data_IF_448034415162
#
_entry.id   IF_448034415162
#
_cell.length_a   1.000
_cell.length_b   1.000
_cell.length_c   1.000
_cell.angle_alpha   90.00
_cell.angle_beta   90.00
_cell.angle_gamma   90.00
#
_symmetry.space_group_name_H-M   'P 1'
#
loop_
_entity.id
_entity.type
_entity.pdbx_description
1 polymer ?
#
# COMPACT_ATOMS: atom_id res chain seq x y z
N UNK A 1 30.24 40.24 -32.06
CA UNK A 1 30.62 39.36 -30.96
C UNK A 1 30.16 40.06 -29.76
N UNK A 2 29.08 38.88 -29.03
CA UNK A 2 28.87 39.18 -28.41
C UNK A 2 28.27 38.30 -27.13
N UNK A 3 29.10 38.24 -26.07
CA UNK A 3 29.35 37.31 -24.88
C UNK A 3 27.79 37.11 -24.40
N UNK A 4 27.33 36.23 -24.40
CA UNK A 4 25.90 35.59 -23.67
C UNK A 4 26.52 34.88 -22.44
N UNK A 5 26.27 35.05 -20.72
CA UNK A 5 26.52 34.86 -19.76
C UNK A 5 25.71 33.36 -19.73
N UNK A 6 26.64 32.06 -19.82
CA UNK A 6 25.96 31.00 -19.00
C UNK A 6 25.69 30.96 -17.89
N UNK A 7 24.49 31.33 -17.65
CA UNK A 7 23.86 31.10 -16.10
C UNK A 7 23.95 29.89 -15.45
N UNK A 8 24.49 30.10 -14.48
CA UNK A 8 25.34 28.64 -14.00
C UNK A 8 23.74 28.56 -13.01
N UNK A 9 22.67 28.13 -13.04
CA UNK A 9 21.17 27.12 -12.27
C UNK A 9 21.87 26.24 -11.97
N UNK A 10 22.47 26.07 -10.51
CA UNK A 10 22.54 25.15 -9.85
C UNK A 10 21.22 23.40 -10.08
N UNK A 11 21.74 22.67 -10.53
CA UNK A 11 20.62 21.48 -11.46
C UNK A 11 20.81 21.07 -9.89
N UNK A 12 20.48 20.99 -8.94
CA UNK A 12 19.61 19.84 -8.13
C UNK A 12 19.43 18.74 -8.66
N UNK A 13 20.64 17.85 -8.39
CA UNK A 13 19.87 16.97 -9.67
C UNK A 13 19.03 15.91 -8.49
N UNK A 14 17.89 16.13 -8.88
CA UNK A 14 16.28 15.54 -8.48
C UNK A 14 16.80 13.39 -8.41
N UNK A 15 16.92 13.23 -6.95
CA UNK A 15 17.29 11.49 -7.42
C UNK A 15 16.79 10.91 -8.91
N UNK A 16 17.47 10.20 -8.66
CA UNK A 16 16.55 9.39 -9.90
C UNK A 16 15.86 8.39 -9.46
N UNK A 17 14.56 7.95 -10.28
CA UNK A 17 13.90 6.76 -9.86
C UNK A 17 14.52 5.62 -9.42
N UNK A 18 15.82 5.27 -10.00
CA UNK A 18 16.64 4.16 -9.88
C UNK A 18 16.88 4.49 -8.46
N UNK A 19 17.32 5.35 -8.12
CA UNK A 19 18.01 5.77 -6.89
C UNK A 19 16.98 5.65 -5.39
N UNK A 20 15.55 6.03 -5.70
CA UNK A 20 14.39 5.85 -4.74
C UNK A 20 14.18 4.67 -4.52
N UNK A 21 14.24 3.51 -5.73
CA UNK A 21 13.65 2.47 -5.40
C UNK A 21 14.86 1.54 -4.53
N UNK A 22 16.62 2.16 -5.24
CA UNK A 22 17.57 1.49 -4.38
C UNK A 22 17.55 1.62 -2.84
N UNK A 23 16.87 2.62 -2.58
CA UNK A 23 17.21 3.44 -0.93
C UNK A 23 16.09 2.77 -0.64
N UNK A 24 14.84 2.17 -1.18
CA UNK A 24 13.91 1.43 -0.65
C UNK A 24 13.99 0.26 -0.84
N UNK A 25 14.58 -0.83 -1.23
CA UNK A 25 15.26 -1.79 -1.30
C UNK A 25 16.16 -1.99 -0.36
N UNK A 26 16.84 -1.01 0.12
CA UNK A 26 17.93 -1.17 0.98
C UNK A 26 17.15 -1.14 2.30
N UNK A 27 16.02 -0.95 2.93
CA UNK A 27 15.11 -1.03 3.68
C UNK A 27 14.66 -2.11 4.42
N UNK A 28 14.38 -3.12 3.25
CA UNK A 28 13.92 -4.55 3.06
C UNK A 28 15.41 -5.34 3.93
N UNK A 29 16.41 -4.91 3.30
CA UNK A 29 17.84 -5.90 3.53
C UNK A 29 18.30 -5.54 5.21
N UNK A 30 17.93 -3.95 5.24
CA UNK A 30 18.78 -4.13 6.50
C UNK A 30 18.40 -3.85 7.61
N UNK A 31 17.21 -4.75 7.99
CA UNK A 31 16.17 -4.91 8.87
C UNK A 31 16.30 -6.63 9.24
N UNK A 32 16.63 -6.77 10.41
CA UNK A 32 16.18 -8.51 10.84
C UNK A 32 14.92 -8.63 10.64
N UNK A 33 15.09 -9.85 9.99
CA UNK A 33 13.60 -10.50 9.65
C UNK A 33 12.46 -9.99 10.87
N UNK A 34 12.47 -9.85 12.14
CA UNK A 34 11.47 -10.08 13.53
C UNK A 34 11.77 -8.56 13.31
N UNK A 35 12.20 -7.61 12.89
CA UNK A 35 11.40 -6.03 12.89
C UNK A 35 11.86 -5.36 11.32
N UNK A 36 11.39 -6.34 10.46
CA UNK A 36 11.11 -5.60 8.91
C UNK A 36 9.98 -4.85 9.10
N UNK A 37 10.13 -2.97 8.47
CA UNK A 37 9.48 -2.29 8.29
C UNK A 37 9.15 -2.55 7.55
N UNK A 38 7.67 -2.71 6.93
CA UNK A 38 7.07 -2.89 5.25
C UNK A 38 7.64 -1.67 4.53
N UNK A 39 7.85 -1.39 3.20
CA UNK A 39 8.05 -0.63 2.63
C UNK A 39 7.12 0.03 1.94
N UNK A 40 6.12 -0.63 2.14
CA UNK A 40 4.75 0.19 1.61
C UNK A 40 3.81 0.95 2.72
N UNK A 41 4.18 0.68 3.73
CA UNK A 41 3.67 1.54 4.83
C UNK A 41 3.51 2.70 5.20
N UNK A 42 2.83 3.72 4.92
CA UNK A 42 3.60 5.18 5.28
C UNK A 42 4.13 5.94 6.68
N UNK A 43 3.42 4.94 7.37
CA UNK A 43 3.57 5.38 8.81
C UNK A 43 4.86 4.43 9.48
N UNK A 44 5.50 3.97 8.65
CA UNK A 44 6.34 3.42 8.86
C UNK A 44 7.79 3.93 8.62
N UNK A 45 7.63 4.50 8.09
CA UNK A 45 8.64 5.57 6.92
C UNK A 45 9.01 7.07 7.74
N UNK A 46 10.33 7.16 7.31
CA UNK A 46 11.23 8.70 8.02
C UNK A 46 10.27 9.60 6.45
N UNK A 47 10.29 10.57 6.77
CA UNK A 47 10.09 11.77 5.70
C UNK A 47 10.79 11.47 4.82
N UNK A 48 12.41 11.33 4.67
CA UNK A 48 13.02 10.90 3.39
C UNK A 48 12.25 9.66 2.41
N UNK A 49 12.21 8.55 3.22
CA UNK A 49 11.48 7.22 2.24
C UNK A 49 9.95 7.64 2.08
N UNK A 50 9.11 8.65 2.37
CA UNK A 50 7.97 9.03 1.84
C UNK A 50 7.97 9.78 0.53
N UNK A 51 8.94 10.34 0.89
CA UNK A 51 9.35 11.15 -0.37
C UNK A 51 10.06 10.64 -1.56
N UNK A 52 11.01 9.63 -1.52
CA UNK A 52 11.41 8.22 -2.49
C UNK A 52 10.09 7.59 -2.87
N UNK A 53 8.72 7.07 -1.68
CA UNK A 53 8.20 6.49 -2.32
C UNK A 53 6.60 7.09 -3.07
N UNK A 54 6.71 8.26 -2.40
CA UNK A 54 5.71 9.13 -3.34
C UNK A 54 6.31 9.46 -4.77
N UNK A 55 7.59 9.71 -4.90
CA UNK A 55 8.04 9.27 -6.37
C UNK A 55 8.23 8.29 -7.19
N UNK A 56 7.95 7.23 -6.52
CA UNK A 56 8.06 6.12 -6.91
C UNK A 56 6.31 5.45 -7.60
N UNK A 57 5.64 5.73 -6.61
CA UNK A 57 4.24 5.73 -6.72
C UNK A 57 3.71 6.35 -7.94
N UNK A 58 4.36 8.04 -7.87
CA UNK A 58 4.18 8.84 -9.00
C UNK A 58 4.59 8.09 -10.40
N UNK A 59 5.70 7.50 -9.98
CA UNK A 59 5.73 7.21 -11.69
C UNK A 59 5.64 5.88 -12.23
N UNK A 60 5.19 5.02 -11.23
CA UNK A 60 4.43 4.02 -11.16
C UNK A 60 3.19 3.94 -12.17
N UNK A 61 2.54 5.27 -11.06
CA UNK A 61 0.71 5.44 -11.84
C UNK A 61 1.14 6.07 -13.21
N UNK A 62 2.07 7.00 -13.35
CA UNK A 62 1.68 6.84 -15.00
C UNK A 62 2.19 6.35 -16.14
N UNK A 63 3.22 5.26 -16.18
CA UNK A 63 3.30 3.95 -16.33
C UNK A 63 2.08 3.07 -16.52
N UNK A 64 1.39 3.09 -15.36
CA UNK A 64 0.47 2.13 -15.28
C UNK A 64 -0.92 2.74 -16.10
N UNK A 65 -1.04 4.31 -15.99
CA UNK A 65 -2.18 4.96 -16.87
C UNK A 65 -1.99 4.95 -18.26
N UNK A 66 -0.59 4.84 -18.82
CA UNK A 66 -0.56 4.45 -20.45
C UNK A 66 -0.41 3.16 -21.11
N UNK A 67 -0.24 2.15 -19.69
CA UNK A 67 0.07 0.76 -19.81
C UNK A 67 -0.62 -0.01 -19.98
N UNK A 68 -1.61 0.31 -18.97
CA UNK A 68 -2.86 -0.47 -18.27
C UNK A 68 -4.48 -0.39 -17.81
N UNK A 69 -4.39 1.14 -18.04
CA UNK A 69 -5.81 1.46 -17.83
C UNK A 69 -6.34 1.59 -19.57
N UNK A 70 -6.96 0.21 -19.72
CA UNK A 70 -8.18 0.36 -20.93
C UNK A 70 -9.02 1.09 -21.02
N UNK A 71 -9.75 1.65 -19.49
CA UNK A 71 -11.14 2.47 -19.78
C UNK A 71 -10.41 3.68 -18.57
N UNK A 72 -11.73 4.95 -19.19
CA UNK A 72 -11.50 5.95 -18.23
C UNK A 72 -11.90 5.53 -17.16
N UNK A 73 -12.69 4.38 -16.73
CA UNK A 73 -12.76 3.97 -15.44
C UNK A 73 -11.29 2.96 -14.49
N UNK A 74 -10.80 3.11 -15.52
CA UNK A 74 -9.28 2.66 -14.62
C UNK A 74 -8.05 3.18 -14.67
N UNK A 75 -8.51 4.66 -14.81
CA UNK A 75 -7.29 6.12 -15.12
C UNK A 75 -7.62 6.13 -13.12
N UNK A 76 -6.16 6.11 -13.08
CA UNK A 76 -5.55 6.56 -11.67
C UNK A 76 -5.75 7.74 -11.18
N UNK A 77 -6.52 8.82 -10.85
CA UNK A 77 -6.55 10.13 -11.03
C UNK A 77 -4.81 10.77 -10.42
N UNK A 78 -4.58 12.16 -10.29
CA UNK A 78 -3.54 12.94 -9.85
C UNK A 78 -3.69 13.27 -8.50
N UNK A 79 -5.06 13.17 -8.32
CA UNK A 79 -5.35 13.64 -6.86
C UNK A 79 -5.39 12.21 -5.58
N UNK A 80 -4.69 11.06 -6.21
CA UNK A 80 -4.87 9.73 -5.59
C UNK A 80 -4.30 9.78 -4.35
N UNK A 81 -3.08 11.05 -4.35
CA UNK A 81 -2.61 11.12 -2.96
C UNK A 81 -3.81 11.82 -2.07
N UNK A 82 -4.39 12.44 -1.91
CA UNK A 82 -5.62 13.16 -1.09
C UNK A 82 -6.50 11.51 -0.79
N UNK A 83 -6.95 9.86 -1.65
CA UNK A 83 -7.74 9.36 -0.99
C UNK A 83 -6.65 8.44 -0.54
N UNK A 84 -6.64 8.22 0.96
CA UNK A 84 -5.47 7.25 1.62
C UNK A 84 -5.71 5.98 1.22
N UNK A 85 -6.93 4.95 1.02
CA UNK A 85 -7.01 3.95 0.64
C UNK A 85 -6.53 4.07 -0.62
N UNK A 86 -6.63 4.61 -1.51
CA UNK A 86 -6.09 4.53 -3.04
C UNK A 86 -4.38 4.35 -2.48
N UNK A 87 -3.51 5.67 -2.42
CA UNK A 87 -2.80 6.06 -1.66
C UNK A 87 -2.01 4.57 -1.09
N UNK A 88 -2.30 3.93 -0.39
CA UNK A 88 -2.13 2.30 0.36
C UNK A 88 -1.79 1.53 -0.43
N UNK A 89 -2.77 1.12 -1.50
CA UNK A 89 -2.98 0.51 -2.47
C UNK A 89 -2.04 0.33 -3.44
N UNK A 90 -1.70 1.46 -4.13
CA UNK A 90 -0.63 2.14 -5.25
C UNK A 90 0.30 1.74 -4.54
N UNK A 91 0.76 1.96 -3.07
CA UNK A 91 2.17 1.74 -2.48
C UNK A 91 2.45 0.14 -2.70
N UNK A 92 1.38 -0.59 -2.52
CA UNK A 92 1.76 -2.36 -2.65
C UNK A 92 1.56 -2.65 -3.96
N UNK A 93 0.88 -1.99 -4.76
CA UNK A 93 0.89 -2.49 -6.64
C UNK A 93 2.32 -2.09 -6.96
N UNK A 94 2.96 -1.07 -6.36
CA UNK A 94 4.34 -0.64 -6.63
C UNK A 94 5.24 -2.05 -6.77
N UNK A 95 4.79 -2.58 -5.39
CA UNK A 95 6.25 -3.31 -4.73
C UNK A 95 5.58 -4.56 -5.30
N UNK A 96 4.41 -5.08 -5.45
CA UNK A 96 3.93 -6.10 -6.69
C UNK A 96 4.77 -6.03 -7.59
N UNK A 97 4.57 -4.87 -8.73
CA UNK A 97 5.06 -4.72 -9.51
C UNK A 97 6.75 -4.97 -9.76
N UNK A 98 7.39 -4.17 -8.73
CA UNK A 98 8.58 -4.67 -9.09
C UNK A 98 8.91 -5.77 -8.79
N UNK A 99 8.76 -6.50 -7.48
CA UNK A 99 9.16 -8.17 -7.64
C UNK A 99 8.56 -8.78 -8.68
N UNK A 100 7.88 -8.33 -9.32
CA UNK A 100 7.57 -8.70 -10.51
C UNK A 100 8.27 -9.00 -12.00
N UNK A 101 8.54 -7.87 -12.01
CA UNK A 101 9.09 -7.31 -13.30
C UNK A 101 10.96 -6.75 -13.15
N UNK A 102 11.35 -6.19 -11.88
CA UNK A 102 12.88 -5.66 -11.85
C UNK A 102 13.45 -6.57 -10.57
N UNK A 103 13.03 -7.39 -9.86
CA UNK A 103 13.47 -8.33 -9.07
C UNK A 103 14.22 -9.46 -10.14
N UNK A 104 15.86 -9.19 -9.75
CA UNK A 104 16.70 -10.29 -10.36
C UNK A 104 16.39 -11.91 -10.31
N UNK A 105 15.15 -12.02 -9.34
CA UNK A 105 14.55 -13.21 -9.06
C UNK A 105 13.13 -13.30 -9.51
N UNK A 106 12.85 -12.47 -10.20
CA UNK A 106 11.81 -12.51 -10.98
C UNK A 106 11.38 -13.68 -11.97
N UNK A 107 10.54 -14.43 -11.79
CA UNK A 107 9.71 -15.69 -12.81
C UNK A 107 8.83 -15.14 -13.93
N UNK A 108 8.68 -16.18 -14.59
CA UNK A 108 7.39 -15.98 -15.49
C UNK A 108 5.89 -16.42 -14.80
N UNK A 109 6.01 -17.28 -14.21
CA UNK A 109 5.09 -16.87 -13.27
C UNK A 109 4.39 -16.06 -12.30
N UNK A 110 5.20 -15.20 -11.73
CA UNK A 110 4.91 -14.07 -11.13
C UNK A 110 4.65 -13.29 -11.39
N UNK A 111 5.04 -13.15 -12.85
CA UNK A 111 4.14 -12.15 -14.27
C UNK A 111 2.72 -12.48 -14.42
N UNK A 112 3.13 -13.79 -14.40
CA UNK A 112 1.55 -14.17 -14.80
C UNK A 112 0.09 -13.96 -13.85
N UNK A 113 0.90 -14.16 -12.41
CA UNK A 113 0.21 -13.87 -11.05
C UNK A 113 -0.02 -12.63 -10.94
N UNK A 114 0.81 -11.09 -11.62
CA UNK A 114 0.68 -9.68 -11.39
C UNK A 114 -0.45 -9.70 -12.49
N UNK A 115 -0.45 -9.89 -13.85
CA UNK A 115 -1.23 -9.76 -14.52
C UNK A 115 -2.66 -10.85 -14.58
N UNK A 116 -3.11 -11.91 -13.85
CA UNK A 116 -4.34 -12.81 -14.00
C UNK A 116 -4.78 -12.55 -12.20
N UNK A 117 -4.10 -11.95 -11.27
CA UNK A 117 -4.55 -11.78 -10.08
C UNK A 117 -4.51 -10.39 -9.31
N UNK A 118 -3.19 -9.75 -9.29
CA UNK A 118 -3.44 -8.83 -8.90
C UNK A 118 -3.59 -7.42 -9.75
N UNK A 119 -3.62 -7.10 -10.58
CA UNK A 119 -3.74 -6.09 -11.41
C UNK A 119 -5.64 -6.10 -11.85
N UNK A 120 -6.23 -7.21 -11.95
CA UNK A 120 -7.95 -7.08 -11.91
C UNK A 120 -8.05 -6.81 -11.09
N UNK A 121 -7.85 -7.43 -9.55
CA UNK A 121 -8.27 -7.23 -8.58
C UNK A 121 -8.43 -5.48 -8.04
N UNK A 122 -6.94 -5.04 -8.35
CA UNK A 122 -6.90 -3.58 -7.93
C UNK A 122 -8.19 -2.93 -8.93
N UNK A 123 -7.81 -3.12 -10.25
CA UNK A 123 -8.97 -2.35 -11.31
C UNK A 123 -10.51 -2.34 -10.75
N UNK A 124 -10.36 -3.42 -10.13
CA UNK A 124 -11.66 -3.90 -9.74
C UNK A 124 -12.41 -2.55 -8.46
N UNK A 125 -11.21 -2.40 -7.35
CA UNK A 125 -11.51 -1.98 -6.56
C UNK A 125 -11.04 0.11 -6.80
N UNK A 126 -10.95 0.52 -8.13
CA UNK A 126 -10.58 2.02 -8.00
C UNK A 126 -11.61 2.40 -7.65
N UNK A 127 -13.13 2.58 -8.23
CA UNK A 127 -13.72 3.12 -8.09
C UNK A 127 -14.15 3.18 -6.40
N UNK A 128 -14.23 2.56 -5.60
CA UNK A 128 -14.51 2.39 -4.18
C UNK A 128 -13.19 3.19 -3.12
N UNK A 129 -12.29 3.20 -3.98
CA UNK A 129 -11.20 3.93 -3.28
C UNK A 129 -11.10 5.38 -3.52
N UNK A 130 -11.65 5.77 -4.71
CA UNK A 130 -11.99 6.98 -5.27
C UNK A 130 -12.97 7.77 -4.70
N UNK A 131 -13.89 6.80 -4.08
CA UNK A 131 -14.94 7.29 -3.19
C UNK A 131 -16.79 7.47 -3.73
N UNK A 132 -17.47 8.55 -3.42
CA UNK A 132 -18.88 8.68 -3.71
C UNK A 132 -19.44 8.75 -5.16
N UNK A 133 -18.05 9.88 -6.15
CA UNK A 133 -17.92 10.12 -7.22
C UNK A 133 -16.54 10.06 -8.03
N UNK A 134 -16.88 8.78 -8.18
CA UNK A 134 -15.26 8.26 -8.43
C UNK A 134 -15.03 9.51 -10.48
N UNK A 135 -16.13 9.22 -10.90
CA UNK A 135 -15.89 10.21 -12.21
C UNK A 135 -15.89 11.36 -12.29
N UNK A 136 -16.09 12.13 -11.30
CA UNK A 136 -15.99 13.89 -11.12
C UNK A 136 -14.35 13.78 -10.59
N UNK A 137 -13.89 12.89 -9.73
CA UNK A 137 -12.39 12.94 -8.87
C UNK A 137 -11.44 12.54 -9.81
N UNK A 138 -11.80 11.79 -11.28
CA UNK A 138 -10.80 11.56 -12.35
C UNK A 138 -11.13 12.74 -12.89
N UNK A 139 -12.11 13.86 -13.09
CA UNK A 139 -11.71 14.92 -14.04
C UNK A 139 -11.18 16.05 -13.22
N UNK A 140 -10.64 15.43 -12.05
CA UNK A 140 -10.02 16.57 -11.29
C UNK A 140 -11.21 17.50 -9.77
N UNK A 141 -12.48 17.17 -10.39
CA UNK A 141 -13.53 17.64 -9.54
C UNK A 141 -13.72 17.31 -8.26
N UNK A 142 -13.42 17.59 -7.07
CA UNK A 142 -14.15 17.51 -5.79
C UNK A 142 -14.58 17.95 -4.80
N UNK A 143 -15.97 17.97 -5.19
CA UNK A 143 -16.69 18.97 -3.96
C UNK A 143 -15.78 19.10 -2.58
N UNK A 144 -16.35 20.09 -1.87
CA UNK A 144 -16.03 19.94 -0.01
C UNK A 144 -16.45 18.98 0.81
N UNK A 145 -17.31 18.22 0.04
CA UNK A 145 -18.46 17.15 0.84
C UNK A 145 -17.07 15.79 0.63
N UNK A 146 -16.29 15.80 -0.36
CA UNK A 146 -15.98 14.28 -0.78
C UNK A 146 -14.97 13.82 0.29
N UNK A 147 -13.96 14.69 0.89
CA UNK A 147 -13.37 13.91 2.18
C UNK A 147 -14.55 13.23 3.38
N UNK A 148 -15.37 13.42 3.39
CA UNK A 148 -16.42 13.00 4.44
C UNK A 148 -16.08 11.53 3.94
N UNK A 149 -16.09 11.00 4.96
CA UNK A 149 -16.24 9.32 5.05
C UNK A 149 -17.29 9.00 5.21
N UNK A 150 -17.46 7.79 4.61
CA UNK A 150 -19.10 7.02 4.91
C UNK A 150 -19.29 7.05 6.54
N UNK A 151 -18.27 6.83 7.06
CA UNK A 151 -18.46 6.93 8.86
C UNK A 151 -18.81 8.24 9.15
N UNK A 152 -18.45 9.54 8.81
CA UNK A 152 -19.19 10.76 8.77
C UNK A 152 -20.50 10.85 8.48
N UNK A 153 -21.17 10.40 7.75
CA UNK A 153 -22.44 10.34 7.01
C UNK A 153 -23.32 9.58 7.85
N UNK A 154 -22.65 8.26 8.49
CA UNK A 154 -23.02 7.47 9.74
C UNK A 154 -23.53 8.13 10.91
N UNK A 155 -22.37 8.79 11.27
CA UNK A 155 -22.73 10.08 12.59
C UNK A 155 -23.53 10.61 12.54
N UNK A 156 -24.66 11.07 12.17
CA UNK A 156 -25.24 12.20 12.69
C UNK A 156 -26.40 11.65 13.39
N UNK A 157 -26.82 10.07 13.03
CA UNK A 157 -27.78 9.49 13.63
C UNK A 157 -27.67 8.95 15.26
N UNK A 158 -26.62 8.79 15.96
CA UNK A 158 -26.20 7.79 16.90
C UNK A 158 -26.25 8.56 17.83
N UNK A 159 -26.07 10.21 18.11
CA UNK A 159 -25.92 11.14 18.92
C UNK A 159 -27.35 11.48 19.67
N UNK A 160 -28.45 10.89 19.74
CA UNK A 160 -29.88 10.42 20.17
C UNK A 160 -30.23 9.23 20.95
N UNK A 161 -29.09 8.83 21.69
CA UNK A 161 -29.57 7.45 22.52
C UNK A 161 -28.36 7.73 23.58
N UNK A 162 -28.15 8.72 24.04
CA UNK A 162 -27.44 8.45 25.18
C UNK A 162 -28.47 8.31 26.83
N UNK A 163 -28.55 6.79 26.79
CA UNK A 163 -29.88 6.11 27.78
C UNK A 163 -29.19 6.75 28.75
N UNK A 164 -29.92 6.84 29.96
CA UNK A 164 -30.30 6.68 31.51
C UNK A 164 -28.98 6.43 31.73
N UNK A 165 -28.20 6.53 32.82
CA UNK A 165 -27.74 6.43 33.74
C UNK A 165 -28.17 5.92 35.00
N UNK A 166 -28.80 4.55 34.99
CA UNK A 166 -29.35 3.73 35.85
C UNK A 166 -29.79 2.58 36.27
N UNK A 167 -29.03 1.60 35.70
CA UNK A 167 -28.99 0.14 36.44
C UNK A 167 -27.38 -0.24 36.53
N UNK A 168 -27.52 -1.38 37.52
CA UNK A 168 -26.28 -1.48 37.94
C UNK A 168 -25.96 -3.25 36.84
N UNK A 169 -24.85 -3.30 35.76
CA UNK A 169 -24.05 -4.19 35.46
C UNK A 169 -24.01 -5.64 36.44
N UNK A 170 -24.82 -6.72 36.25
CA UNK A 170 -24.77 -8.08 36.78
C UNK A 170 -23.43 -8.52 35.62
N UNK A 171 -22.51 -9.02 36.18
CA UNK A 171 -21.17 -9.45 35.50
C UNK A 171 -21.79 -10.48 34.69
N UNK A 172 -21.59 -10.29 33.43
CA UNK A 172 -21.30 -11.59 32.24
C UNK A 172 -19.43 -12.04 32.96
N UNK A 173 -19.03 -13.19 33.34
CA UNK A 173 -17.98 -13.27 33.20
C UNK A 173 -17.88 -14.43 31.76
N UNK A 174 -17.14 -13.98 31.35
CA UNK A 174 -16.02 -14.35 29.95
C UNK A 174 -15.25 -15.87 30.23
N UNK A 175 -15.00 -17.17 30.75
CA UNK A 175 -14.19 -17.75 30.94
C UNK A 175 -14.00 -18.74 29.80
N UNK A 176 -12.29 -17.99 29.10
CA UNK A 176 -11.47 -18.58 28.24
C UNK A 176 -10.74 -20.04 28.89
N UNK A 177 -11.68 -20.95 28.43
CA UNK A 177 -10.91 -22.14 29.14
C UNK A 177 -9.46 -22.70 27.92
N UNK A 178 -8.85 -22.01 28.46
CA UNK A 178 -7.12 -23.06 28.07
C UNK A 178 -7.28 -23.97 29.05
N UNK A 179 -7.19 -24.92 27.98
CA UNK A 179 -6.58 -26.42 28.24
C UNK A 179 -5.68 -26.95 27.78
N UNK A 180 -4.51 -26.81 28.63
CA UNK A 180 -3.42 -27.37 27.87
C UNK A 180 -2.69 -28.62 28.15
N UNK A 181 -1.80 -29.27 27.76
CA UNK A 181 -0.93 -30.17 27.66
C UNK A 181 -1.76 -31.70 27.44
N UNK A 182 -0.69 -32.13 25.98
CA UNK A 182 0.09 -33.05 26.63
C UNK A 182 1.14 -33.64 25.07
N UNK A 183 2.73 -33.47 25.50
CA UNK A 183 3.59 -34.23 24.22
C UNK A 183 3.10 -35.83 23.75
N UNK A 184 3.94 -35.74 22.48
CA UNK A 184 4.43 -37.23 22.31
C UNK A 184 5.62 -36.95 21.35
N UNK A 185 6.40 -37.23 21.44
CA UNK A 185 7.71 -38.46 20.86
C UNK A 185 8.37 -37.81 19.84
N UNK A 186 9.48 -37.78 20.46
CA UNK A 186 10.55 -37.82 18.76
C UNK A 186 10.96 -39.09 18.52
N UNK A 187 10.71 -39.01 17.05
CA UNK A 187 11.13 -40.67 16.51
C UNK A 187 12.24 -40.23 15.71
N UNK A 188 13.59 -40.98 16.18
CA UNK A 188 14.97 -41.16 15.46
C UNK A 188 15.11 -42.06 14.63
N UNK A 189 15.16 -41.62 13.21
CA UNK A 189 15.51 -42.49 12.23
C UNK A 189 16.68 -42.96 12.22
N UNK A 190 16.99 -44.09 12.36
CA UNK A 190 18.62 -45.14 12.48
C UNK A 190 18.56 -45.41 11.07
N UNK A 191 20.00 -45.03 10.35
CA UNK A 191 20.12 -45.42 8.85
C UNK A 191 21.12 -46.74 9.65
N UNK A 192 20.97 -48.19 8.63
CA UNK A 192 21.41 -49.02 8.54
C UNK A 192 22.67 -48.96 7.75
N UNK A 193 24.00 -49.53 8.17
CA UNK A 193 25.44 -49.84 7.01
C UNK A 193 24.85 -51.46 7.17
N UNK A 194 24.63 -51.66 5.84
CA UNK A 194 25.02 -52.85 5.65
C UNK A 194 26.35 -53.04 5.10
N UNK A 195 27.14 -54.14 5.04
CA UNK A 195 28.53 -54.52 4.43
C UNK A 195 28.10 -55.49 3.09
#
# INVERSE_FOLDING_TARGET
>A
MTDQPIDSASTATEPSAEHDVVMLLALLDAEPAAIRRTPWTWAALSKQEIAALRRTVRRWVNDYNVVHAVTSREVIPDCWELHPGLAHDLAVMVWVYYDTHHDPRSTPLMAGDYHLRYLPAFRARLDHLLGGDPASCRAGEHPASWRTSPGDVLRPADRLQAADPGEPSEALSFAFGFTGGSAMSSMRFGVPTGH
#
